data_IF_434493454448
#
_entry.id   IF_434493454448
#
_cell.length_a   1.000
_cell.length_b   1.000
_cell.length_c   1.000
_cell.angle_alpha   90.00
_cell.angle_beta   90.00
_cell.angle_gamma   90.00
#
_symmetry.space_group_name_H-M   'P 1'
#
loop_
_entity.id
_entity.type
_entity.pdbx_description
1 polymer ?
#
# COMPACT_ATOMS: atom_id res chain seq x y z
N UNK A 1 -17.21 -20.77 6.64
CA UNK A 1 -16.28 -20.42 4.94
C UNK A 1 -17.15 -21.46 4.33
N UNK A 2 -17.61 -21.21 3.01
CA UNK A 2 -18.74 -22.57 2.55
C UNK A 2 -17.94 -23.35 1.41
N UNK A 3 -17.31 -24.39 1.86
CA UNK A 3 -16.46 -25.38 1.28
C UNK A 3 -17.02 -26.03 0.56
N UNK A 4 -18.45 -26.19 0.19
CA UNK A 4 -18.96 -26.62 -0.97
C UNK A 4 -18.47 -26.16 -2.46
N UNK A 5 -19.17 -24.80 -1.95
CA UNK A 5 -19.07 -23.73 -3.54
C UNK A 5 -17.58 -23.63 -3.64
N UNK A 6 -16.71 -23.62 -3.17
CA UNK A 6 -14.98 -23.86 -3.10
C UNK A 6 -14.89 -24.84 -4.18
N UNK A 7 -15.01 -25.96 -3.08
CA UNK A 7 -14.60 -27.52 -4.23
C UNK A 7 -15.42 -27.39 -5.31
N UNK A 8 -16.29 -26.83 -5.58
CA UNK A 8 -17.36 -26.99 -6.95
C UNK A 8 -16.57 -25.99 -8.05
N UNK A 9 -15.91 -24.83 -7.70
CA UNK A 9 -15.21 -23.98 -8.29
C UNK A 9 -13.43 -25.12 -8.68
N UNK A 10 -13.11 -25.74 -7.97
CA UNK A 10 -11.91 -25.90 -8.45
C UNK A 10 -12.25 -26.91 -8.87
N UNK A 11 -13.39 -28.09 -8.97
CA UNK A 11 -13.67 -29.14 -9.68
C UNK A 11 -13.97 -28.77 -11.75
N UNK A 12 -14.56 -27.16 -11.74
CA UNK A 12 -14.79 -26.53 -13.14
C UNK A 12 -13.75 -25.99 -13.57
N UNK A 13 -12.23 -25.44 -12.86
CA UNK A 13 -11.67 -25.02 -13.29
C UNK A 13 -10.63 -26.38 -14.38
N UNK A 14 -10.39 -27.67 -12.74
CA UNK A 14 -9.94 -28.62 -13.17
C UNK A 14 -10.30 -29.28 -14.64
N UNK A 15 -11.91 -29.67 -15.04
CA UNK A 15 -12.66 -29.39 -15.52
C UNK A 15 -12.37 -28.67 -17.52
N UNK A 16 -11.47 -27.52 -17.12
CA UNK A 16 -11.20 -26.78 -18.47
C UNK A 16 -10.12 -27.18 -19.38
N UNK A 17 -10.28 -27.14 -20.70
CA UNK A 17 -9.18 -27.08 -21.67
C UNK A 17 -8.40 -26.21 -21.42
N UNK A 18 -7.08 -26.87 -21.93
CA UNK A 18 -5.57 -25.42 -21.19
C UNK A 18 -6.03 -24.09 -22.49
N UNK A 19 -6.56 -24.34 -23.00
CA UNK A 19 -6.91 -22.68 -23.73
C UNK A 19 -7.79 -22.00 -22.75
N UNK A 20 -8.91 -22.51 -22.51
CA UNK A 20 -9.94 -21.68 -21.55
C UNK A 20 -9.00 -21.29 -19.73
N UNK A 21 -8.20 -22.38 -19.67
CA UNK A 21 -7.62 -22.12 -18.41
C UNK A 21 -6.60 -21.13 -18.58
N UNK A 22 -6.12 -20.82 -19.58
CA UNK A 22 -4.90 -19.89 -20.27
C UNK A 22 -5.99 -18.28 -19.98
N UNK A 23 -6.83 -18.19 -20.90
CA UNK A 23 -8.12 -17.19 -20.57
C UNK A 23 -8.59 -17.14 -19.23
N UNK A 24 -8.52 -18.05 -18.78
CA UNK A 24 -8.82 -17.74 -16.76
C UNK A 24 -7.80 -17.17 -16.20
N UNK A 25 -6.58 -17.87 -16.38
CA UNK A 25 -5.07 -16.93 -15.96
C UNK A 25 -5.02 -15.82 -16.15
N UNK A 26 -5.03 -15.70 -17.41
CA UNK A 26 -4.96 -14.00 -18.32
C UNK A 26 -6.39 -12.74 -17.49
N UNK A 27 -7.06 -13.24 -17.30
CA UNK A 27 -8.31 -12.65 -16.93
C UNK A 27 -8.22 -12.94 -15.55
N UNK A 28 -7.66 -13.41 -14.67
CA UNK A 28 -7.05 -13.45 -13.01
C UNK A 28 -6.05 -12.63 -12.86
N UNK A 29 -5.15 -12.58 -13.60
CA UNK A 29 -3.67 -11.93 -13.52
C UNK A 29 -4.22 -9.83 -13.37
N UNK A 30 -5.58 -10.06 -14.10
CA UNK A 30 -5.52 -8.35 -14.20
C UNK A 30 -6.18 -7.67 -12.47
N UNK A 31 -6.03 -8.72 -11.85
CA UNK A 31 -5.98 -8.62 -10.22
C UNK A 31 -4.72 -8.31 -9.80
N UNK A 32 -3.91 -6.97 -10.51
CA UNK A 32 -3.11 -6.35 -9.61
C UNK A 32 -3.55 -6.13 -8.06
N UNK A 33 -4.29 -6.83 -7.49
CA UNK A 33 -4.80 -6.83 -5.75
C UNK A 33 -3.52 -7.95 -5.16
N UNK A 34 -3.00 -8.97 -6.03
CA UNK A 34 -1.52 -9.16 -5.21
C UNK A 34 -0.62 -8.34 -5.08
N UNK A 35 -0.39 -7.77 -6.48
CA UNK A 35 0.60 -6.83 -6.04
C UNK A 35 0.84 -5.38 -5.62
N UNK A 36 -0.47 -4.96 -5.51
CA UNK A 36 -0.63 -3.89 -4.53
C UNK A 36 -0.68 -4.72 -2.88
N UNK A 37 -1.00 -5.69 -2.82
CA UNK A 37 -1.68 -6.47 -1.19
C UNK A 37 0.39 -6.53 -0.85
N UNK A 38 1.18 -6.90 -1.87
CA UNK A 38 2.47 -7.10 -1.64
C UNK A 38 3.37 -5.70 -1.12
N UNK A 39 3.08 -4.63 -1.93
CA UNK A 39 3.19 -3.37 -1.35
C UNK A 39 2.67 -2.99 -0.46
N UNK A 40 1.87 -3.15 0.10
CA UNK A 40 0.50 -2.93 1.42
C UNK A 40 1.57 -3.63 2.83
N UNK A 41 1.89 -4.86 2.45
CA UNK A 41 2.38 -5.90 3.37
C UNK A 41 3.90 -4.80 3.66
N UNK A 42 4.45 -4.70 2.48
CA UNK A 42 6.17 -3.90 2.14
C UNK A 42 6.27 -2.29 3.33
N UNK A 43 4.89 -2.02 3.23
CA UNK A 43 4.64 -0.59 3.45
C UNK A 43 4.67 -0.97 4.91
N UNK A 44 3.81 -1.63 5.82
CA UNK A 44 3.34 -1.96 7.15
C UNK A 44 4.85 -2.48 8.01
N UNK A 45 5.69 -3.12 6.68
CA UNK A 45 6.99 -3.54 7.37
C UNK A 45 7.95 -2.49 7.38
N UNK A 46 8.21 -1.29 6.76
CA UNK A 46 8.99 -0.09 6.98
C UNK A 46 8.19 0.65 7.75
N UNK A 47 6.67 0.98 8.32
CA UNK A 47 6.08 1.30 9.28
C UNK A 47 6.73 1.07 10.63
N UNK A 48 6.78 -0.22 11.00
CA UNK A 48 6.84 -1.03 11.90
C UNK A 48 8.63 -1.05 12.34
N UNK A 49 9.44 -0.90 11.43
CA UNK A 49 10.85 -1.06 11.56
C UNK A 49 10.88 0.36 11.88
N UNK A 50 10.17 1.33 11.44
CA UNK A 50 10.53 2.89 11.84
C UNK A 50 9.94 3.28 12.82
N UNK A 51 8.97 2.03 13.37
CA UNK A 51 8.80 2.70 15.04
C UNK A 51 9.53 1.78 15.88
N UNK A 52 10.61 1.15 15.40
CA UNK A 52 11.21 0.35 16.21
C UNK A 52 10.60 -1.16 16.82
N UNK A 53 9.83 -1.77 16.20
CA UNK A 53 8.35 -2.44 16.73
C UNK A 53 7.34 -2.36 17.57
N UNK A 54 7.22 -0.79 18.18
CA UNK A 54 6.62 -0.23 19.00
C UNK A 54 4.86 -0.53 18.15
N UNK A 55 3.81 -0.92 19.87
CA UNK A 55 2.70 0.05 19.34
C UNK A 55 2.61 1.49 18.54
N UNK A 56 1.99 1.90 17.66
CA UNK A 56 1.61 3.18 17.60
C UNK A 56 0.45 3.37 18.35
N UNK A 57 0.79 4.12 19.55
CA UNK A 57 0.37 4.53 20.56
C UNK A 57 1.48 5.65 20.93
N UNK A 58 1.64 6.58 20.25
CA UNK A 58 2.31 7.69 20.97
C UNK A 58 1.36 8.45 21.63
N UNK A 59 1.98 9.32 22.98
CA UNK A 59 1.23 10.10 23.75
C UNK A 59 0.75 11.50 22.50
N UNK A 60 -0.49 11.76 23.15
CA UNK A 60 -1.37 12.54 22.51
C UNK A 60 -0.34 14.01 22.11
N UNK A 61 0.31 14.41 22.57
CA UNK A 61 0.99 15.45 22.52
C UNK A 61 2.38 14.80 21.96
N UNK A 62 2.92 13.79 21.69
CA UNK A 62 4.20 13.82 20.91
C UNK A 62 3.72 13.44 19.98
N UNK A 63 2.31 12.64 19.16
CA UNK A 63 1.66 13.01 18.18
C UNK A 63 1.26 14.21 16.92
N UNK A 64 0.92 15.32 18.14
CA UNK A 64 0.53 16.51 17.76
C UNK A 64 2.00 17.18 17.34
N UNK A 65 2.89 17.01 18.25
CA UNK A 65 4.05 17.79 17.69
C UNK A 65 4.74 17.23 16.72
N UNK A 66 4.65 15.78 16.46
CA UNK A 66 5.05 15.77 14.58
C UNK A 66 4.05 15.96 13.84
N UNK A 67 2.96 15.89 14.26
CA UNK A 67 2.58 16.34 13.19
C UNK A 67 2.41 17.80 12.30
N UNK A 68 2.72 18.47 13.45
CA UNK A 68 3.28 19.94 13.42
C UNK A 68 4.35 20.38 12.76
N UNK A 69 5.96 19.62 12.90
CA UNK A 69 6.79 19.43 12.51
C UNK A 69 6.65 18.89 10.79
N UNK A 70 5.91 17.88 10.49
CA UNK A 70 5.92 17.32 9.40
C UNK A 70 5.32 18.57 8.37
N UNK A 71 4.26 18.74 8.96
CA UNK A 71 3.72 19.89 8.19
C UNK A 71 3.97 21.17 7.77
N UNK A 72 4.86 21.75 8.64
CA UNK A 72 5.94 22.84 8.58
C UNK A 72 7.29 22.23 7.53
N UNK A 73 7.47 21.58 7.33
CA UNK A 73 8.65 20.67 6.69
C UNK A 73 8.53 20.64 5.10
N UNK A 74 7.19 20.27 5.12
CA UNK A 74 6.04 20.21 3.70
C UNK A 74 5.99 21.84 3.73
N UNK A 75 5.49 22.33 3.89
CA UNK A 75 5.17 24.16 3.89
C UNK A 75 6.24 24.72 3.46
N UNK A 76 7.32 24.46 4.42
CA UNK A 76 8.95 25.36 3.89
C UNK A 76 9.02 24.65 2.62
N UNK A 77 9.38 23.66 2.03
CA UNK A 77 9.30 23.01 1.15
C UNK A 77 8.64 23.31 -0.22
N UNK A 78 7.31 23.65 0.28
CA UNK A 78 6.51 24.18 -0.82
C UNK A 78 6.68 25.99 -1.43
N UNK A 79 7.07 26.54 -0.18
CA UNK A 79 7.60 27.79 -0.17
C UNK A 79 8.75 27.65 -1.02
N UNK A 80 9.86 26.89 -0.43
CA UNK A 80 10.98 27.27 -1.78
C UNK A 80 10.73 26.66 -2.98
N UNK A 81 9.66 25.95 -3.20
CA UNK A 81 9.40 25.60 -4.63
C UNK A 81 8.74 26.08 -5.47
N UNK A 82 7.69 26.91 -4.53
CA UNK A 82 6.87 28.39 -5.27
C UNK A 82 7.53 29.39 -5.51
N UNK A 83 8.48 29.85 -4.78
CA UNK A 83 8.47 31.24 -4.23
C UNK A 83 10.33 30.92 -4.29
N UNK A 84 10.88 30.56 -5.59
CA UNK A 84 12.76 30.61 -5.24
C UNK A 84 13.10 31.65 -4.73
N UNK A 85 13.79 32.15 -4.13
CA UNK A 85 14.56 33.38 -3.70
C UNK A 85 15.77 33.76 -4.91
N UNK A 86 14.69 34.47 -5.81
CA UNK A 86 15.06 35.39 -6.21
C UNK A 86 16.57 36.42 -6.12
N UNK A 87 18.05 35.35 -5.98
CA UNK A 87 19.02 36.84 -5.70
C UNK A 87 18.51 37.91 -6.53
N UNK A 88 18.65 38.93 -5.56
CA UNK A 88 18.79 40.53 -5.53
C UNK A 88 20.17 40.60 -5.81
N UNK A 89 20.67 41.28 -7.07
CA UNK A 89 21.74 41.34 -7.64
C UNK A 89 21.62 42.85 -7.20
#
# INVERSE_FOLDING_TARGET
MNTQLVDGLVQTIQSLPKEERALLDEKLKRSDARAAFQKLIDLADKINARRGGKPFDPPLEDYIRQTREERNEQHDELMRSCFPTSEVK
#
